data_IF_244512647722
#
_entry.id   IF_244512647722
#
_cell.length_a   1.000
_cell.length_b   1.000
_cell.length_c   1.000
_cell.angle_alpha   90.00
_cell.angle_beta   90.00
_cell.angle_gamma   90.00
#
_symmetry.space_group_name_H-M   'P 1'
#
loop_
_entity.id
_entity.type
_entity.pdbx_description
1 polymer ?
#
# COMPACT_ATOMS: atom_id res chain seq x y z
N UNK A 1 4.70 21.63 -6.63
CA UNK A 1 4.92 21.35 -5.36
C UNK A 1 5.99 19.73 -5.40
N UNK A 2 6.33 19.98 -3.94
CA UNK A 2 6.86 18.69 -3.91
C UNK A 2 5.95 17.86 -3.20
N UNK A 3 6.14 16.40 -3.40
CA UNK A 3 4.95 15.46 -2.92
C UNK A 3 5.40 14.87 -1.65
N UNK A 4 4.18 15.06 -0.33
CA UNK A 4 4.60 14.64 0.66
C UNK A 4 4.65 13.37 0.80
N UNK A 5 5.30 12.05 0.81
CA UNK A 5 5.82 10.92 0.28
C UNK A 5 5.26 10.59 1.92
N UNK A 6 4.87 9.38 2.67
CA UNK A 6 5.26 8.71 3.34
C UNK A 6 5.18 6.95 3.10
N UNK A 7 5.96 6.59 3.34
CA UNK A 7 6.20 4.99 3.20
C UNK A 7 6.13 4.24 4.13
N UNK A 8 4.70 3.48 4.20
CA UNK A 8 4.96 2.11 4.97
C UNK A 8 5.08 0.55 4.46
N UNK A 9 5.64 0.32 5.22
CA UNK A 9 6.51 -1.36 5.14
C UNK A 9 5.75 -2.47 6.00
N UNK A 10 5.17 -3.77 5.66
CA UNK A 10 4.78 -4.71 6.62
C UNK A 10 6.11 -5.87 6.11
N UNK A 11 6.27 -6.15 7.17
CA UNK A 11 6.82 -7.67 6.68
C UNK A 11 6.79 -9.20 8.03
N UNK A 12 6.70 -9.78 7.88
CA UNK A 12 6.05 -11.31 8.82
C UNK A 12 7.75 -12.11 9.00
N UNK A 13 8.66 -11.96 8.48
CA UNK A 13 10.14 -12.31 8.46
C UNK A 13 11.31 -11.00 8.49
N UNK A 14 11.82 -11.25 9.00
CA UNK A 14 12.95 -10.21 9.03
C UNK A 14 13.36 -8.78 7.87
N UNK A 15 13.09 -8.38 8.34
CA UNK A 15 13.72 -7.07 7.16
C UNK A 15 14.81 -7.15 6.07
N UNK A 16 15.01 -7.35 5.11
CA UNK A 16 15.87 -7.67 3.90
C UNK A 16 16.93 -6.64 3.99
N UNK A 17 17.22 -5.51 4.96
CA UNK A 17 17.79 -4.43 5.17
C UNK A 17 17.95 -4.02 7.13
N UNK A 18 19.00 -3.90 7.52
CA UNK A 18 19.33 -3.03 8.88
C UNK A 18 18.25 -1.95 8.96
N UNK A 19 17.09 -2.26 9.73
CA UNK A 19 16.42 -0.99 10.46
C UNK A 19 16.89 -0.07 11.38
N UNK A 20 16.70 1.24 11.27
CA UNK A 20 16.88 2.25 11.99
C UNK A 20 15.84 2.93 12.65
N UNK A 21 15.89 3.39 14.12
CA UNK A 21 15.35 4.94 14.37
C UNK A 21 14.88 6.04 13.45
N UNK A 22 13.86 6.33 12.81
CA UNK A 22 13.61 7.64 12.05
C UNK A 22 14.01 8.75 13.10
N UNK A 23 14.65 10.06 12.67
CA UNK A 23 14.63 11.39 13.37
C UNK A 23 13.52 11.84 12.42
N UNK A 24 12.54 11.45 11.52
CA UNK A 24 11.80 12.47 10.75
C UNK A 24 10.22 12.09 11.43
N UNK A 25 9.44 13.34 12.06
CA UNK A 25 8.33 13.61 13.12
C UNK A 25 7.18 12.69 11.59
N UNK A 26 6.32 11.80 12.32
CA UNK A 26 5.40 11.89 11.71
C UNK A 26 4.24 12.10 12.39
N UNK A 27 3.46 13.18 11.86
CA UNK A 27 2.01 13.21 12.67
C UNK A 27 1.05 11.95 12.96
N UNK A 28 0.41 11.83 14.01
CA UNK A 28 -0.33 10.56 13.81
C UNK A 28 0.10 9.29 13.94
N UNK A 29 1.11 9.02 13.45
CA UNK A 29 1.77 7.51 14.28
C UNK A 29 2.41 8.15 15.41
N UNK A 30 1.99 6.40 15.88
CA UNK A 30 2.38 6.46 17.51
C UNK A 30 3.64 6.34 18.00
N UNK A 31 4.30 7.37 19.11
CA UNK A 31 5.91 7.65 19.15
C UNK A 31 6.39 6.15 19.32
N UNK A 32 6.13 5.64 19.57
CA UNK A 32 6.75 3.93 20.03
C UNK A 32 7.43 3.44 18.47
N UNK A 33 6.32 3.86 17.16
CA UNK A 33 6.76 3.28 15.93
C UNK A 33 7.72 3.98 15.37
N UNK A 34 9.08 3.78 15.23
CA UNK A 34 10.04 4.42 14.88
C UNK A 34 10.87 3.71 14.07
N UNK A 35 10.49 2.44 14.00
CA UNK A 35 11.55 1.72 12.97
C UNK A 35 11.88 2.03 11.55
N UNK A 36 12.60 2.44 11.02
CA UNK A 36 12.37 3.33 9.42
C UNK A 36 13.30 2.35 8.71
N UNK A 37 13.29 2.57 7.00
CA UNK A 37 13.91 2.23 6.20
C UNK A 37 15.33 2.72 5.95
N UNK A 38 16.46 2.74 6.26
CA UNK A 38 17.59 3.25 6.04
C UNK A 38 17.62 4.37 4.82
N UNK A 39 17.62 3.84 3.94
CA UNK A 39 17.97 4.59 2.39
C UNK A 39 16.89 5.61 2.88
N UNK A 40 15.30 5.04 2.65
CA UNK A 40 14.56 6.47 2.53
C UNK A 40 14.90 7.91 3.89
N UNK A 41 15.15 7.06 5.02
CA UNK A 41 15.82 7.86 5.94
C UNK A 41 16.63 9.07 5.86
N UNK A 42 17.58 8.53 5.00
CA UNK A 42 18.71 9.16 4.17
C UNK A 42 18.57 10.27 3.18
N UNK A 43 17.47 10.12 2.63
CA UNK A 43 16.60 10.91 1.64
C UNK A 43 15.66 11.89 1.90
N UNK A 44 15.46 11.85 3.36
CA UNK A 44 14.24 12.58 3.95
C UNK A 44 12.89 12.16 3.86
N UNK A 45 12.74 10.84 3.31
CA UNK A 45 11.46 10.55 3.22
C UNK A 45 10.76 9.80 3.96
N UNK A 46 10.29 10.03 4.66
CA UNK A 46 9.12 9.34 6.14
C UNK A 46 9.49 8.08 5.58
N UNK A 47 9.71 7.20 6.16
CA UNK A 47 9.16 5.91 6.32
C UNK A 47 8.83 5.20 7.75
N UNK A 48 7.79 4.30 8.00
CA UNK A 48 7.80 3.23 9.27
C UNK A 48 7.40 1.83 8.81
N UNK A 49 7.67 1.26 10.00
CA UNK A 49 7.25 -0.48 9.40
C UNK A 49 6.52 -1.08 10.38
N UNK A 50 5.88 -1.70 10.04
CA UNK A 50 4.79 -2.58 10.72
C UNK A 50 5.17 -4.03 10.75
N UNK A 51 4.92 -5.15 11.59
CA UNK A 51 5.11 -6.16 11.91
C UNK A 51 4.60 -7.24 13.43
N UNK A 52 3.87 -8.18 12.80
CA UNK A 52 3.33 -9.06 13.93
C UNK A 52 4.61 -9.59 14.28
N UNK A 53 5.78 -10.09 14.28
CA UNK A 53 6.82 -10.89 14.55
C UNK A 53 7.63 -10.27 16.13
N UNK A 54 7.01 -8.62 16.50
CA UNK A 54 7.91 -8.32 17.61
C UNK A 54 9.00 -7.73 17.13
N UNK A 55 9.17 -6.97 16.08
CA UNK A 55 10.11 -6.39 15.80
C UNK A 55 10.22 -5.32 16.31
N UNK A 56 11.32 -4.73 17.53
CA UNK A 56 11.60 -3.58 18.01
C UNK A 56 10.95 -2.26 16.92
N UNK A 57 10.40 -1.42 17.75
CA UNK A 57 10.08 0.12 16.82
C UNK A 57 9.22 -0.35 15.81
N UNK A 58 8.70 -1.00 15.14
CA UNK A 58 7.40 -1.33 14.38
C UNK A 58 6.29 -1.14 14.89
N UNK A 59 5.04 -0.85 14.16
CA UNK A 59 3.89 -0.88 14.43
C UNK A 59 3.75 -2.68 14.64
N UNK A 60 3.00 -3.41 15.96
CA UNK A 60 2.83 -4.36 16.24
C UNK A 60 1.40 -4.66 15.54
N UNK A 61 1.17 -5.14 14.31
CA UNK A 61 0.16 -5.38 13.02
C UNK A 61 0.27 -5.69 12.00
N UNK A 62 -0.62 -4.94 11.15
CA UNK A 62 -0.55 -4.99 9.95
C UNK A 62 -0.63 -3.94 9.15
N UNK A 63 0.45 -3.72 8.53
CA UNK A 63 0.70 -2.09 7.60
C UNK A 63 -0.61 -1.15 7.06
N UNK A 64 -1.43 -2.51 6.83
CA UNK A 64 -2.65 -1.66 7.09
C UNK A 64 -3.80 -1.07 8.40
N UNK A 65 -3.43 -1.87 9.36
CA UNK A 65 -3.71 -0.94 10.43
C UNK A 65 -2.90 0.23 10.93
N UNK A 66 -1.52 0.22 10.35
CA UNK A 66 -1.13 1.26 10.55
C UNK A 66 -1.15 2.58 9.94
N UNK A 67 -1.51 2.44 8.51
CA UNK A 67 -1.99 3.14 7.47
C UNK A 67 -3.78 3.49 7.82
N UNK A 68 -4.46 3.00 8.43
CA UNK A 68 -5.59 3.48 8.71
C UNK A 68 -5.65 3.99 10.66
N UNK A 69 -4.93 3.89 10.77
CA UNK A 69 -4.33 4.55 12.52
C UNK A 69 -4.09 6.15 11.48
N UNK A 70 -2.96 6.32 10.78
CA UNK A 70 -2.42 7.34 10.58
C UNK A 70 -3.82 8.48 9.64
N UNK A 71 -4.39 7.60 9.03
CA UNK A 71 -5.47 7.92 7.93
C UNK A 71 -6.62 8.93 8.87
N UNK A 72 -6.37 7.83 9.98
CA UNK A 72 -7.76 9.17 11.05
C UNK A 72 -7.03 9.38 11.90
N UNK A 73 -5.90 9.73 11.79
CA UNK A 73 -5.19 11.06 12.70
C UNK A 73 -5.58 12.24 12.37
N UNK A 74 -5.67 12.15 10.51
CA UNK A 74 -5.50 13.47 9.81
C UNK A 74 -7.32 14.25 9.91
N UNK A 75 -7.01 15.47 9.99
CA UNK A 75 -7.96 16.27 9.81
C UNK A 75 -9.08 15.75 8.37
N UNK A 76 -10.24 16.40 7.90
CA UNK A 76 -10.77 15.59 6.82
C UNK A 76 -10.40 16.43 5.92
N UNK A 77 -9.38 17.64 5.70
CA UNK A 77 -9.18 18.31 4.71
C UNK A 77 -7.53 17.66 4.06
N UNK A 78 -6.67 17.73 5.44
CA UNK A 78 -5.70 16.72 5.03
C UNK A 78 -5.78 15.33 4.64
N UNK A 79 -6.96 14.31 5.14
CA UNK A 79 -6.72 13.13 4.35
C UNK A 79 -7.73 13.19 2.74
N UNK A 80 -7.95 14.14 2.48
CA UNK A 80 -9.11 14.14 0.84
C UNK A 80 -7.62 14.57 0.39
N UNK A 81 -6.93 14.74 0.61
CA UNK A 81 -5.35 14.77 -0.26
C UNK A 81 -4.62 13.65 -0.36
N UNK A 82 -4.94 12.85 0.67
CA UNK A 82 -4.32 11.93 0.36
C UNK A 82 -4.60 10.45 -1.18
N UNK A 83 -3.61 10.01 -1.79
CA UNK A 83 -3.60 9.29 -2.71
C UNK A 83 -2.74 7.76 -2.19
N UNK A 84 -3.76 7.32 -2.44
CA UNK A 84 -2.69 5.51 -1.60
C UNK A 84 -2.08 4.93 -3.39
N UNK A 85 -0.71 4.15 -3.11
CA UNK A 85 -0.09 3.64 -3.92
C UNK A 85 0.07 2.22 -2.92
N UNK A 86 -0.06 1.21 -3.74
CA UNK A 86 0.37 -0.22 -2.76
C UNK A 86 0.86 -1.20 -3.81
N UNK A 87 1.89 -2.01 -3.11
CA UNK A 87 2.23 -3.28 -3.70
C UNK A 87 2.28 -4.16 -3.06
N UNK A 88 1.99 -5.40 -3.23
CA UNK A 88 2.53 -6.39 -2.19
C UNK A 88 1.53 -7.57 -2.46
N UNK A 89 1.27 -8.51 -1.61
CA UNK A 89 0.11 -9.49 -1.56
C UNK A 89 -0.93 -9.59 -1.66
N UNK A 90 -1.91 -10.17 -2.27
CA UNK A 90 -3.23 -9.63 -2.72
C UNK A 90 -3.83 -9.77 -1.80
N UNK A 91 -4.34 -10.35 -0.41
CA UNK A 91 -4.98 -10.50 0.57
C UNK A 91 -4.46 -8.34 1.45
N UNK A 92 -3.43 -8.00 1.43
CA UNK A 92 -2.56 -7.10 1.58
C UNK A 92 -3.31 -5.55 0.59
N UNK A 93 -3.22 -5.71 -0.30
CA UNK A 93 -4.06 -5.65 -1.79
C UNK A 93 -5.11 -4.79 -1.75
N UNK A 94 -6.22 -6.47 -1.28
CA UNK A 94 -7.67 -6.06 -0.97
C UNK A 94 -7.66 -5.10 0.25
N UNK A 95 -6.93 -5.36 1.27
CA UNK A 95 -7.27 -4.53 2.69
C UNK A 95 -7.31 -3.14 2.38
N UNK A 96 -5.95 -3.06 1.70
CA UNK A 96 -5.75 -1.27 1.37
C UNK A 96 -6.87 -0.41 0.45
N UNK A 97 -7.32 -1.55 -0.29
CA UNK A 97 -8.42 -1.29 -1.30
C UNK A 97 -9.93 -0.95 -0.66
N UNK A 98 -9.78 -1.87 0.11
CA UNK A 98 -11.06 -1.61 1.64
C UNK A 98 -11.22 -0.01 2.44
N UNK A 99 -9.66 -0.34 3.02
CA UNK A 99 -8.90 1.07 3.36
C UNK A 99 -9.55 2.34 2.54
N UNK A 100 -9.22 2.28 1.48
CA UNK A 100 -9.31 3.45 0.62
C UNK A 100 -10.51 4.04 0.38
N UNK A 101 -11.49 2.73 -0.20
CA UNK A 101 -12.86 3.12 -0.43
C UNK A 101 -13.64 3.48 0.95
N UNK A 102 -13.10 3.01 2.53
CA UNK A 102 -14.01 3.43 3.51
C UNK A 102 -13.93 5.09 3.91
N UNK A 103 -12.23 5.84 3.25
CA UNK A 103 -12.00 7.17 3.14
C UNK A 103 -12.60 8.03 1.75
N UNK A 104 -13.14 6.89 0.83
CA UNK A 104 -12.93 7.48 -0.26
C UNK A 104 -11.65 8.26 -0.96
N UNK A 105 -10.76 7.91 -0.65
CA UNK A 105 -9.41 8.03 -1.46
C UNK A 105 -9.08 7.31 -2.68
N UNK A 106 -8.49 8.30 -3.33
CA UNK A 106 -7.72 7.17 -5.00
C UNK A 106 -6.92 6.42 -4.53
N UNK A 107 -6.54 5.26 -5.07
CA UNK A 107 -5.92 4.29 -4.52
C UNK A 107 -5.79 3.23 -5.68
N UNK A 108 -4.53 3.43 -5.93
CA UNK A 108 -3.53 2.57 -7.26
C UNK A 108 -2.73 1.42 -6.62
N UNK A 109 -3.30 -0.18 -6.97
CA UNK A 109 -2.30 -1.11 -6.39
C UNK A 109 -1.70 -1.69 -7.89
N UNK A 110 0.07 -2.45 -7.69
CA UNK A 110 0.56 -3.06 -8.54
C UNK A 110 0.77 -4.62 -8.11
N UNK A 111 0.17 -5.26 -9.22
CA UNK A 111 -0.24 -6.48 -9.01
C UNK A 111 0.97 -7.28 -9.00
N UNK A 112 1.08 -8.40 -8.44
CA UNK A 112 2.26 -9.29 -8.93
C UNK A 112 1.35 -10.87 -9.47
N UNK A 113 1.48 -11.08 -10.70
CA UNK A 113 1.43 -12.37 -11.02
C UNK A 113 2.00 -12.75 -11.84
N UNK A 114 2.11 -14.76 -11.79
CA UNK A 114 2.89 -15.52 -12.46
C UNK A 114 3.32 -15.33 -13.98
N UNK A 115 4.06 -14.88 -14.13
CA UNK A 115 4.49 -13.88 -15.42
C UNK A 115 5.48 -15.33 -16.55
N UNK A 116 4.56 -16.28 -17.47
CA UNK A 116 5.22 -17.00 -17.96
C UNK A 116 5.98 -16.22 -19.16
N UNK A 117 5.58 -15.98 -19.70
CA UNK A 117 6.04 -14.72 -21.53
C UNK A 117 6.31 -13.68 -21.17
N UNK A 118 5.77 -12.85 -19.90
CA UNK A 118 5.97 -11.59 -19.75
C UNK A 118 5.60 -10.61 -21.22
N UNK A 119 5.24 -10.70 -22.08
CA UNK A 119 4.91 -10.43 -23.79
C UNK A 119 3.43 -10.71 -23.98
N UNK A 120 2.57 -10.53 -23.03
CA UNK A 120 0.72 -10.92 -23.47
C UNK A 120 0.68 -12.16 -24.54
N UNK A 121 1.71 -13.03 -24.99
CA UNK A 121 1.34 -14.57 -25.78
C UNK A 121 0.31 -15.05 -24.77
N UNK A 122 0.94 -15.41 -23.46
CA UNK A 122 0.05 -17.06 -22.56
C UNK A 122 -0.93 -16.99 -22.14
N UNK A 123 -1.28 -15.57 -21.64
CA UNK A 123 -2.56 -15.16 -20.79
C UNK A 123 -2.06 -15.75 -19.37
N UNK A 124 -1.03 -16.10 -18.95
CA UNK A 124 -0.76 -16.25 -17.93
C UNK A 124 -0.74 -15.94 -16.60
N UNK A 125 -0.56 -14.58 -16.59
CA UNK A 125 -1.53 -13.40 -15.77
C UNK A 125 -2.19 -12.25 -15.78
N UNK A 126 -3.70 -13.60 -16.17
CA UNK A 126 -4.73 -12.70 -16.33
C UNK A 126 -5.46 -12.47 -15.23
N UNK A 127 -5.88 -11.43 -15.59
CA UNK A 127 -6.89 -10.73 -14.09
C UNK A 127 -7.92 -10.38 -14.39
N UNK A 128 -9.17 -10.55 -13.22
CA UNK A 128 -9.89 -9.55 -14.00
C UNK A 128 -10.85 -8.53 -13.43
N UNK A 129 -11.05 -7.60 -14.05
CA UNK A 129 -10.97 -5.96 -13.99
C UNK A 129 -12.28 -5.56 -14.26
N UNK A 130 -13.30 -4.77 -13.66
CA UNK A 130 -14.29 -3.99 -13.56
C UNK A 130 -13.75 -2.88 -14.48
N UNK A 131 -14.70 -3.22 -15.82
CA UNK A 131 -14.46 -1.47 -16.29
C UNK A 131 -15.94 -0.93 -16.68
N UNK A 132 -16.25 0.35 -17.33
CA UNK A 132 -17.75 0.77 -17.77
C UNK A 132 -18.38 0.28 -18.54
N UNK A 133 -17.60 -1.18 -19.05
CA UNK A 133 -18.46 -1.73 -20.33
C UNK A 133 -18.83 -2.93 -19.72
N UNK A 134 -18.02 -3.13 -18.50
CA UNK A 134 -18.50 -4.63 -17.42
C UNK A 134 -16.78 -5.45 -17.40
N UNK A 135 -17.33 -6.26 -16.83
CA UNK A 135 -16.22 -7.46 -16.48
C UNK A 135 -15.41 -7.40 -17.54
N UNK A 136 -13.83 -7.12 -17.70
CA UNK A 136 -12.86 -7.59 -19.07
C UNK A 136 -11.86 -8.13 -18.41
N UNK A 137 -11.33 -9.24 -19.06
CA UNK A 137 -9.55 -9.80 -18.53
C UNK A 137 -8.25 -8.95 -18.86
N UNK A 138 -7.52 -8.78 -17.91
CA UNK A 138 -6.32 -8.11 -18.33
C UNK A 138 -5.28 -8.44 -18.23
N UNK A 139 -4.05 -8.66 -18.94
CA UNK A 139 -2.99 -9.26 -18.84
C UNK A 139 -2.10 -8.25 -17.98
N UNK A 140 -1.31 -8.85 -16.92
CA UNK A 140 -0.83 -7.62 -15.62
C UNK A 140 0.84 -7.45 -16.05
N UNK A 141 1.23 -7.96 -17.24
CA UNK A 141 2.37 -7.78 -18.18
C UNK A 141 2.71 -7.16 -19.31
N UNK A 142 1.36 -6.95 -19.87
CA UNK A 142 0.56 -5.69 -21.04
C UNK A 142 0.00 -4.42 -20.42
N UNK A 143 -1.41 -5.14 -19.92
CA UNK A 143 -2.26 -4.09 -19.61
C UNK A 143 -1.98 -3.52 -18.26
N UNK A 144 -1.21 -3.67 -17.17
CA UNK A 144 -0.71 -3.27 -15.86
C UNK A 144 0.62 -2.89 -15.76
N UNK A 145 1.32 -3.42 -14.91
CA UNK A 145 0.60 -4.12 -13.67
C UNK A 145 0.14 -3.15 -12.80
N UNK A 146 0.03 -1.80 -12.59
CA UNK A 146 -0.59 -0.95 -11.88
C UNK A 146 -2.16 -0.86 -12.42
N UNK A 147 -3.40 -0.50 -11.75
CA UNK A 147 -4.26 -0.95 -12.04
C UNK A 147 -5.13 -0.22 -10.12
N UNK A 148 -6.22 0.58 -10.77
CA UNK A 148 -6.94 1.88 -9.83
C UNK A 148 -7.43 0.26 -8.90
N UNK A 149 -7.60 0.64 -7.29
CA UNK A 149 -7.96 -0.74 -6.91
C UNK A 149 -9.49 -1.33 -6.56
N UNK A 150 -10.25 -0.03 -6.86
CA UNK A 150 -11.74 -0.28 -7.30
C UNK A 150 -12.33 -1.35 -8.25
N UNK A 151 -11.22 -1.37 -9.76
CA UNK A 151 -11.47 -2.27 -10.50
C UNK A 151 -10.95 -3.33 -10.17
N UNK A 152 -10.19 -3.69 -9.46
CA UNK A 152 -9.64 -5.05 -9.46
C UNK A 152 -10.26 -5.49 -7.80
N UNK A 153 -10.79 -4.93 -7.11
CA UNK A 153 -11.05 -5.35 -5.85
C UNK A 153 -12.89 -4.90 -5.81
N UNK A 154 -13.74 -5.99 -5.83
CA UNK A 154 -14.96 -5.67 -5.18
C UNK A 154 -15.16 -4.96 -3.68
N UNK A 155 -15.05 -3.67 -3.78
CA UNK A 155 -14.82 -3.01 -2.68
C UNK A 155 -16.43 -1.94 -2.42
N UNK A 156 -17.31 -3.11 -2.43
CA UNK A 156 -18.78 -2.00 -1.91
C UNK A 156 -18.20 -1.20 -0.86
N UNK A 157 -18.59 0.22 -1.02
CA UNK A 157 -18.88 0.80 -0.01
C UNK A 157 -20.09 0.71 0.95
N UNK A 158 -19.70 0.25 2.24
CA UNK A 158 -20.98 -0.17 2.99
C UNK A 158 -21.39 0.98 3.50
N UNK A 159 -22.52 1.54 2.99
CA UNK A 159 -23.33 2.25 3.36
C UNK A 159 -23.85 2.26 4.84
#
# INVERSE_FOLDING_TARGET
GAWNSLTLMGSEIPFPFATRPSTIIVPGIPPGVIAAHPLLESWGVPSRLASRAGFPGCHDGFVTELAAHWLESLDAAARAEVEIFACGPTPMLEAVARLAARHALPCQVSLEEFMACAVGGCAGCVVKVTTPAGVAMKRVCVDGPVFEAATVFDVAVAH
#
